data_IF_549644574897
#
_entry.id   IF_549644574897
#
_cell.length_a   1.000
_cell.length_b   1.000
_cell.length_c   1.000
_cell.angle_alpha   90.00
_cell.angle_beta   90.00
_cell.angle_gamma   90.00
#
_symmetry.space_group_name_H-M   'P 1'
#
loop_
_entity.id
_entity.type
_entity.pdbx_description
1 polymer ?
#
# COMPACT_ATOMS: atom_id res chain seq x y z
N UNK A 1 -0.44 -34.55 -6.32
CA UNK A 1 -1.52 -34.64 -5.62
C UNK A 1 -2.95 -35.47 -5.67
N UNK A 2 -2.87 -36.16 -4.39
CA UNK A 2 -4.26 -36.63 -4.65
C UNK A 2 -5.05 -36.12 -4.88
N UNK A 3 -6.80 -36.15 -5.71
CA UNK A 3 -7.53 -35.48 -5.88
C UNK A 3 -9.14 -35.98 -4.77
N UNK A 4 -8.66 -36.47 -3.75
CA UNK A 4 -9.38 -36.67 -2.91
C UNK A 4 -9.16 -36.38 -1.37
N UNK A 5 -7.95 -35.87 -0.81
CA UNK A 5 -8.29 -35.24 0.92
C UNK A 5 -8.26 -33.63 0.99
N UNK A 6 -9.27 -33.52 1.63
CA UNK A 6 -9.92 -32.38 1.91
C UNK A 6 -8.60 -31.32 2.39
N UNK A 7 -8.72 -30.27 2.06
CA UNK A 7 -7.53 -29.43 2.95
C UNK A 7 -7.56 -29.56 4.09
N UNK A 8 -6.36 -29.50 5.04
CA UNK A 8 -6.52 -29.85 6.44
C UNK A 8 -7.02 -28.50 7.24
N UNK A 9 -7.26 -28.53 8.70
CA UNK A 9 -7.79 -26.82 9.26
C UNK A 9 -6.31 -25.97 9.39
N UNK A 10 -5.29 -26.56 9.05
CA UNK A 10 -3.91 -25.85 8.97
C UNK A 10 -3.81 -25.31 7.61
N UNK A 11 -3.85 -26.09 6.49
CA UNK A 11 -3.99 -25.87 5.53
C UNK A 11 -4.70 -24.04 4.93
N UNK A 12 -6.18 -24.37 5.58
CA UNK A 12 -7.12 -23.39 5.39
C UNK A 12 -6.67 -22.33 6.05
N UNK A 13 -6.09 -22.38 7.08
CA UNK A 13 -5.24 -20.83 7.86
C UNK A 13 -4.10 -20.61 7.35
N UNK A 14 -3.65 -21.16 6.96
CA UNK A 14 -2.40 -21.21 5.52
C UNK A 14 -2.82 -20.18 4.18
N UNK A 15 -3.83 -20.87 3.81
CA UNK A 15 -4.62 -20.25 2.70
C UNK A 15 -5.24 -18.88 2.96
N UNK A 16 -6.06 -18.06 4.23
CA UNK A 16 -6.21 -17.38 4.29
C UNK A 16 -5.56 -16.53 4.85
N UNK A 17 -4.29 -16.67 4.99
CA UNK A 17 -3.20 -16.09 5.19
C UNK A 17 -2.79 -15.25 4.35
N UNK A 18 -2.07 -16.03 3.40
CA UNK A 18 -1.54 -16.20 1.97
C UNK A 18 -2.73 -15.41 1.29
N UNK A 19 -3.89 -15.14 1.27
CA UNK A 19 -4.90 -14.42 0.42
C UNK A 19 -4.99 -12.56 1.21
N UNK A 20 -5.03 -12.69 2.35
CA UNK A 20 -4.49 -11.32 3.13
C UNK A 20 -3.40 -10.65 2.63
N UNK A 21 -2.22 -11.63 2.53
CA UNK A 21 -1.16 -10.77 2.54
C UNK A 21 -0.68 -10.22 3.10
N UNK A 22 -0.09 -10.52 4.22
CA UNK A 22 0.15 -10.15 5.79
C UNK A 22 1.32 -9.40 5.92
N UNK A 23 2.20 -9.07 5.21
CA UNK A 23 3.08 -7.99 4.80
C UNK A 23 2.32 -6.96 4.03
N UNK A 24 1.37 -6.85 3.48
CA UNK A 24 0.78 -5.36 2.81
C UNK A 24 -0.21 -5.12 4.36
N UNK A 25 -1.40 -6.11 4.98
CA UNK A 25 -1.96 -5.85 5.67
C UNK A 25 -1.78 -5.16 7.21
N UNK A 26 -0.08 -5.47 7.28
CA UNK A 26 0.24 -5.02 8.60
C UNK A 26 0.90 -3.82 8.44
N UNK A 27 1.12 -3.77 6.97
CA UNK A 27 1.94 -1.90 6.52
C UNK A 27 0.40 -0.82 6.82
N UNK A 28 -0.47 -1.44 6.12
CA UNK A 28 -1.77 -0.70 6.05
C UNK A 28 -1.80 -0.45 7.30
N UNK A 29 -2.20 -1.64 8.29
CA UNK A 29 -2.57 -0.82 10.03
C UNK A 29 -1.55 -0.35 10.92
N UNK A 30 0.05 -0.17 10.07
CA UNK A 30 0.96 0.44 10.80
C UNK A 30 1.28 2.14 10.44
N UNK A 31 0.23 1.96 8.85
CA UNK A 31 0.23 3.27 8.52
C UNK A 31 -0.80 4.26 9.38
N UNK A 32 -1.69 3.83 9.74
CA UNK A 32 -3.20 4.33 10.61
C UNK A 32 -2.51 4.63 11.75
N UNK A 33 -1.80 3.47 12.12
CA UNK A 33 -1.20 4.62 13.52
C UNK A 33 -0.21 5.30 13.61
N UNK A 34 1.02 4.89 12.68
CA UNK A 34 1.29 6.50 12.30
C UNK A 34 0.71 7.79 11.85
N UNK A 35 -0.07 7.84 11.79
CA UNK A 35 -1.21 9.06 11.27
C UNK A 35 -1.90 9.41 12.34
N UNK A 36 -2.52 8.39 13.79
CA UNK A 36 -2.40 8.91 14.76
C UNK A 36 -1.47 9.51 15.43
N UNK A 37 -0.23 8.67 15.56
CA UNK A 37 0.78 9.29 16.35
C UNK A 37 1.63 10.98 15.64
N UNK A 38 0.84 11.13 14.40
CA UNK A 38 1.25 12.55 13.52
C UNK A 38 0.39 13.35 13.81
N UNK A 39 -0.93 12.88 14.15
CA UNK A 39 -2.10 13.55 14.61
C UNK A 39 -1.66 14.49 15.76
N UNK A 40 -1.40 13.74 16.94
CA UNK A 40 -1.18 13.73 18.28
C UNK A 40 0.22 14.44 18.83
N UNK A 41 0.73 13.90 18.04
CA UNK A 41 2.34 13.90 18.86
C UNK A 41 2.73 13.40 19.73
N UNK A 42 2.16 12.26 20.18
CA UNK A 42 2.32 11.29 20.98
C UNK A 42 1.40 9.88 20.58
N UNK A 43 1.80 9.06 21.49
CA UNK A 43 1.05 7.97 21.33
C UNK A 43 -0.21 8.26 21.56
N UNK A 44 -1.18 8.02 20.71
CA UNK A 44 -2.90 7.44 20.87
C UNK A 44 -3.15 6.33 22.06
N UNK A 45 -3.85 6.61 22.51
CA UNK A 45 -4.60 5.85 23.58
C UNK A 45 -4.51 4.40 22.44
N UNK A 46 -4.37 3.41 24.13
CA UNK A 46 -4.45 2.10 23.13
C UNK A 46 -5.51 1.11 22.51
N UNK A 47 -6.77 1.94 22.86
CA UNK A 47 -7.58 1.35 22.06
C UNK A 47 -8.21 2.02 20.96
N UNK A 48 -7.59 3.07 20.70
CA UNK A 48 -7.49 4.07 19.43
C UNK A 48 -6.34 3.49 18.68
N UNK A 49 -5.27 3.23 18.96
CA UNK A 49 -4.56 2.80 18.35
C UNK A 49 -5.00 1.10 17.59
N UNK A 50 -5.14 0.46 18.70
CA UNK A 50 -6.06 -0.99 18.21
C UNK A 50 -6.70 -0.85 17.01
N UNK A 51 -7.95 0.04 17.47
CA UNK A 51 -8.92 0.17 16.53
C UNK A 51 -8.93 0.39 15.28
N UNK A 52 -7.49 1.65 15.12
CA UNK A 52 -6.60 2.06 13.88
C UNK A 52 -6.21 0.97 13.13
N UNK A 53 -5.47 0.31 13.84
CA UNK A 53 -4.65 -0.37 13.25
C UNK A 53 -5.37 -1.94 12.66
N UNK A 54 -6.51 -1.95 13.36
CA UNK A 54 -7.66 -3.21 12.84
C UNK A 54 -8.27 -2.72 11.85
N UNK A 55 -8.73 -1.35 11.47
CA UNK A 55 -9.64 -0.93 11.01
C UNK A 55 -8.57 -0.96 9.33
N UNK A 56 -7.49 -0.48 9.32
CA UNK A 56 -6.10 -0.07 8.00
C UNK A 56 -6.12 -2.34 7.82
N UNK A 57 -5.51 -2.79 8.50
CA UNK A 57 -5.51 -4.32 8.35
C UNK A 57 -6.66 -5.04 7.87
N UNK A 58 -7.90 -4.89 8.08
CA UNK A 58 -9.19 -5.44 7.69
C UNK A 58 -9.69 -5.16 6.93
N UNK A 59 -9.74 -3.82 6.20
CA UNK A 59 -9.97 -3.31 5.07
C UNK A 59 -8.99 -3.80 4.10
N UNK A 60 -7.46 -3.47 4.17
CA UNK A 60 -6.54 -3.58 3.40
C UNK A 60 -6.82 -5.29 2.82
N UNK A 61 -7.10 -6.40 4.03
CA UNK A 61 -6.79 -7.82 3.96
C UNK A 61 -8.35 -7.82 2.90
N UNK A 62 -9.40 -7.31 3.19
CA UNK A 62 -10.42 -7.48 2.01
C UNK A 62 -10.41 -7.30 0.52
N UNK A 63 -9.36 -6.04 0.64
CA UNK A 63 -9.23 -5.70 -1.30
C UNK A 63 -8.49 -6.25 -1.50
N UNK A 64 -7.52 -7.34 -0.82
CA UNK A 64 -6.51 -7.84 -1.05
C UNK A 64 -7.28 -9.57 -1.86
N UNK A 65 -8.13 -10.26 -0.77
CA UNK A 65 -9.16 -10.93 -1.00
C UNK A 65 -9.63 -10.80 -2.16
N UNK A 66 -10.28 -9.36 -2.21
CA UNK A 66 -11.46 -9.57 -4.01
C UNK A 66 -10.47 -9.51 -4.62
N UNK A 67 -9.12 -9.06 -4.52
CA UNK A 67 -8.47 -9.23 -5.92
C UNK A 67 -8.03 -10.56 -6.26
N UNK A 68 -7.71 -11.72 -5.68
CA UNK A 68 -7.59 -13.16 -5.96
C UNK A 68 -8.98 -13.22 -6.09
N UNK A 69 -10.08 -13.20 -6.14
CA UNK A 69 -11.16 -13.57 -6.55
C UNK A 69 -11.10 -13.15 -7.82
N UNK A 70 -11.17 -11.39 -8.08
CA UNK A 70 -11.45 -10.81 -9.86
C UNK A 70 -10.30 -11.43 -10.65
N UNK A 71 -8.83 -12.34 -9.91
CA UNK A 71 -7.40 -12.79 -10.55
C UNK A 71 -7.72 -13.97 -10.99
N UNK A 72 -8.96 -14.63 -10.55
CA UNK A 72 -9.04 -16.14 -10.62
C UNK A 72 -8.82 -16.96 -12.01
N UNK A 73 -9.14 -16.09 -12.87
CA UNK A 73 -8.85 -16.79 -14.25
C UNK A 73 -7.99 -16.94 -14.97
N UNK A 74 -6.88 -15.84 -14.59
CA UNK A 74 -5.52 -15.20 -14.91
C UNK A 74 -4.53 -15.88 -13.59
N UNK A 75 -5.38 -16.11 -13.17
CA UNK A 75 -3.86 -16.86 -12.06
C UNK A 75 -3.87 -18.18 -11.82
N UNK A 76 -5.54 -19.23 -12.40
CA UNK A 76 -5.21 -20.38 -13.31
C UNK A 76 -3.93 -20.48 -14.30
N UNK A 77 -3.42 -20.08 -14.29
CA UNK A 77 -2.37 -20.01 -15.63
C UNK A 77 -1.23 -19.73 -15.41
N UNK A 78 -1.41 -18.27 -14.40
CA UNK A 78 0.14 -17.23 -14.12
C UNK A 78 0.76 -18.22 -13.01
N UNK A 79 0.06 -18.51 -11.69
CA UNK A 79 -0.18 -18.72 -10.58
C UNK A 79 -1.15 -19.84 -9.87
N UNK A 80 -0.65 -21.04 -10.62
CA UNK A 80 -1.45 -22.22 -10.47
C UNK A 80 -1.43 -22.26 -9.15
N UNK A 81 -0.62 -22.47 -8.01
CA UNK A 81 -0.43 -22.67 -6.69
C UNK A 81 -0.90 -21.99 -5.74
N UNK A 82 -1.66 -20.88 -6.56
CA UNK A 82 -2.52 -19.53 -5.27
C UNK A 82 -3.65 -20.36 -4.59
N UNK A 83 -4.00 -19.93 -3.32
CA UNK A 83 -4.81 -20.86 -2.99
C UNK A 83 -6.59 -21.09 -3.50
N UNK A 84 -6.76 -20.23 -4.04
CA UNK A 84 -7.98 -19.93 -5.04
C UNK A 84 -7.22 -21.39 -6.14
N UNK A 85 -6.72 -20.87 -7.24
CA UNK A 85 -6.55 -21.58 -8.41
C UNK A 85 -5.97 -23.23 -8.05
N UNK A 86 -5.58 -23.15 -6.65
CA UNK A 86 -5.09 -24.67 -6.39
C UNK A 86 -6.08 -25.80 -5.72
N UNK A 87 -7.50 -24.69 -5.58
CA UNK A 87 -8.17 -25.48 -4.73
C UNK A 87 -8.39 -25.32 -3.06
N UNK A 88 -7.14 -25.01 -3.03
CA UNK A 88 -6.96 -24.78 -1.07
C UNK A 88 -8.29 -23.76 -0.31
N UNK A 89 -8.68 -23.17 -1.28
CA UNK A 89 -9.94 -22.26 -0.73
C UNK A 89 -11.22 -22.38 -1.85
N UNK A 90 -12.01 -22.92 -1.46
CA UNK A 90 -13.21 -22.48 -2.40
C UNK A 90 -13.77 -21.35 -2.20
N UNK A 91 -14.80 -20.68 -3.52
CA UNK A 91 -15.38 -19.40 -4.32
C UNK A 91 -16.04 -18.70 -2.85
N UNK A 92 -16.93 -19.99 -2.18
CA UNK A 92 -17.54 -19.63 -0.95
C UNK A 92 -17.19 -19.47 0.45
N UNK A 93 -15.70 -20.20 0.50
CA UNK A 93 -15.20 -19.72 1.49
C UNK A 93 -13.93 -18.24 1.42
N UNK A 94 -13.61 -18.16 0.50
CA UNK A 94 -12.98 -17.03 -0.05
C UNK A 94 -14.38 -15.74 -0.30
N UNK A 95 -15.39 -15.67 0.19
CA UNK A 95 -16.43 -14.76 -0.37
C UNK A 95 -16.54 -14.81 1.41
N UNK A 96 -16.58 -15.77 2.09
CA UNK A 96 -16.90 -15.36 3.53
C UNK A 96 -15.88 -14.82 4.53
N UNK A 97 -14.63 -15.22 3.64
CA UNK A 97 -13.33 -14.64 4.50
C UNK A 97 -13.45 -13.01 4.19
N UNK A 98 -13.81 -12.83 3.08
CA UNK A 98 -14.21 -11.35 2.22
C UNK A 98 -14.83 -10.03 3.33
N UNK A 99 -16.25 -10.91 3.40
CA UNK A 99 -17.44 -10.34 4.50
C UNK A 99 -16.44 -10.23 5.76
N UNK A 100 -15.90 -11.48 6.19
CA UNK A 100 -15.46 -11.19 7.67
C UNK A 100 -14.76 -10.00 7.64
N UNK A 101 -13.44 -10.01 6.64
CA UNK A 101 -12.56 -8.79 6.59
C UNK A 101 -13.40 -7.51 6.66
N UNK A 102 -14.06 -7.38 5.60
CA UNK A 102 -14.50 -5.90 5.69
C UNK A 102 -15.51 -5.55 6.78
N UNK A 103 -16.21 -6.52 7.00
CA UNK A 103 -17.26 -6.16 8.48
C UNK A 103 -16.11 -5.72 9.61
N UNK A 104 -15.30 -6.48 9.72
CA UNK A 104 -13.90 -6.32 10.76
C UNK A 104 -13.76 -5.36 10.87
N UNK A 105 -13.10 -4.61 9.60
CA UNK A 105 -12.13 -3.67 9.27
C UNK A 105 -13.56 -1.78 9.32
N UNK A 106 -14.48 -2.04 8.71
CA UNK A 106 -15.51 -1.56 8.74
C UNK A 106 -16.01 -0.87 10.48
N UNK A 107 -16.39 -2.26 10.62
CA UNK A 107 -16.71 -2.05 12.35
C UNK A 107 -15.78 -1.29 13.49
N UNK A 108 -14.45 -1.83 13.21
CA UNK A 108 -13.66 -1.24 13.65
C UNK A 108 -13.16 0.46 13.60
N UNK A 109 -13.42 0.93 12.09
CA UNK A 109 -13.41 2.55 11.79
C UNK A 109 -15.29 2.99 12.15
N UNK A 110 -16.18 2.24 12.65
CA UNK A 110 -17.56 2.74 13.17
C UNK A 110 -17.17 3.51 14.38
N UNK A 111 -16.64 2.26 15.55
CA UNK A 111 -16.36 2.49 16.52
C UNK A 111 -15.21 3.61 16.80
N UNK A 112 -14.04 4.28 16.13
CA UNK A 112 -13.58 5.33 15.93
C UNK A 112 -14.30 6.79 15.68
N UNK A 113 -15.71 7.01 14.65
CA UNK A 113 -16.08 7.37 14.76
C UNK A 113 -16.91 7.84 12.94
N UNK A 114 -17.90 8.59 13.08
CA UNK A 114 -18.47 8.15 11.86
C UNK A 114 -17.92 9.10 10.58
N UNK A 115 -16.61 9.67 10.42
CA UNK A 115 -15.96 10.44 9.68
C UNK A 115 -14.68 9.61 9.37
N UNK A 116 -14.46 8.51 10.80
CA UNK A 116 -13.49 7.09 10.11
C UNK A 116 -14.49 5.70 9.24
N UNK A 117 -15.40 6.14 9.35
CA UNK A 117 -15.92 5.01 8.79
C UNK A 117 -16.53 5.51 7.24
N UNK A 118 -16.46 7.03 7.02
CA UNK A 118 -16.87 7.29 5.88
C UNK A 118 -15.81 7.40 5.47
N UNK A 119 -14.10 7.55 5.46
CA UNK A 119 -12.91 7.78 5.08
C UNK A 119 -12.50 6.09 4.67
N UNK A 120 -13.12 5.42 5.64
CA UNK A 120 -12.48 3.79 5.53
C UNK A 120 -13.16 3.16 3.96
N UNK A 121 -14.81 3.78 4.68
CA UNK A 121 -15.87 2.93 3.28
C UNK A 121 -15.22 3.52 1.84
N UNK A 122 -15.08 4.60 1.85
CA UNK A 122 -14.25 5.45 0.37
C UNK A 122 -13.29 5.08 -0.14
N UNK A 123 -11.97 4.93 0.88
CA UNK A 123 -11.43 4.03 0.38
C UNK A 123 -11.07 2.62 0.22
N UNK A 124 -12.06 1.85 0.77
CA UNK A 124 -12.32 0.72 0.59
C UNK A 124 -12.89 0.33 -0.51
N UNK A 125 -14.31 1.28 -1.25
CA UNK A 125 -14.74 0.97 -2.41
C UNK A 125 -13.61 1.62 -3.87
N UNK A 126 -12.83 2.65 -3.30
CA UNK A 126 -12.21 2.49 -4.12
C UNK A 126 -11.16 1.37 -4.43
N UNK A 127 -10.40 0.96 -3.25
CA UNK A 127 -10.11 -0.52 -3.89
C UNK A 127 -10.85 -2.09 -4.59
N UNK A 128 -12.18 -1.69 -4.05
CA UNK A 128 -12.71 -2.72 -4.90
C UNK A 128 -13.19 -2.27 -6.35
N UNK A 129 -13.18 -0.85 -6.92
CA UNK A 129 -12.89 -0.28 -8.13
C UNK A 129 -11.90 -0.74 -9.23
N UNK A 130 -11.05 -0.56 -7.91
CA UNK A 130 -9.51 -1.00 -8.51
C UNK A 130 -9.64 -2.09 -9.11
N UNK A 131 -10.02 -3.28 -8.12
CA UNK A 131 -9.86 -4.92 -8.73
C UNK A 131 -11.17 -4.92 -9.44
N UNK A 132 -11.81 -4.52 -9.76
CA UNK A 132 -12.93 -4.51 -10.96
C UNK A 132 -12.44 -3.94 -12.36
N UNK A 133 -11.86 -2.76 -12.42
CA UNK A 133 -11.91 -2.29 -13.09
C UNK A 133 -10.23 -1.17 -14.04
N UNK A 134 -10.25 -0.76 -12.44
CA UNK A 134 -9.24 0.64 -12.70
C UNK A 134 -7.97 -0.37 -13.05
N UNK A 135 -7.40 -1.10 -12.58
CA UNK A 135 -6.09 -1.98 -12.84
C UNK A 135 -6.15 -2.23 -14.28
N UNK A 136 -6.57 -2.76 -15.23
CA UNK A 136 -6.70 -2.40 -16.57
C UNK A 136 -6.82 -1.09 -17.38
N UNK A 137 -6.96 0.21 -16.63
CA UNK A 137 -6.75 1.85 -17.11
C UNK A 137 -5.53 2.25 -16.40
N UNK A 138 -4.24 1.47 -16.79
CA UNK A 138 -2.84 1.74 -16.22
C UNK A 138 -2.66 2.99 -15.47
N UNK A 139 -2.43 4.37 -15.81
CA UNK A 139 -2.51 5.27 -14.39
C UNK A 139 -2.95 5.44 -13.86
N UNK A 140 -4.75 5.25 -14.33
CA UNK A 140 -5.46 5.14 -13.27
C UNK A 140 -5.71 4.29 -12.15
N UNK A 141 -5.41 2.86 -12.40
CA UNK A 141 -4.82 1.96 -11.37
C UNK A 141 -3.96 2.28 -10.10
N UNK A 142 -2.65 2.77 -11.04
CA UNK A 142 -1.76 3.14 -9.69
C UNK A 142 -2.61 4.39 -9.27
N UNK A 143 -2.73 5.21 -9.34
CA UNK A 143 -3.54 6.36 -8.63
C UNK A 143 -4.65 6.23 -8.02
N UNK A 144 -5.24 4.83 -8.06
CA UNK A 144 -6.15 4.36 -7.22
C UNK A 144 -5.56 3.89 -5.92
N UNK A 145 -4.55 2.91 -6.43
CA UNK A 145 -3.46 2.41 -5.31
C UNK A 145 -2.83 3.22 -4.31
N UNK A 146 -1.91 4.36 -5.32
CA UNK A 146 -1.36 5.28 -4.47
C UNK A 146 -2.67 6.19 -3.19
N UNK A 147 -3.88 6.52 -3.77
CA UNK A 147 -4.63 6.85 -3.40
C UNK A 147 -5.35 6.03 -1.80
N UNK A 148 -5.46 4.79 -2.09
CA UNK A 148 -5.71 3.82 -0.51
C UNK A 148 -4.45 4.48 0.26
N UNK A 149 -3.20 3.33 -0.24
CA UNK A 149 -2.34 3.87 0.70
C UNK A 149 -2.06 5.19 1.55
N UNK A 150 -2.02 6.00 0.56
CA UNK A 150 -2.21 7.61 1.41
C UNK A 150 -3.28 7.77 2.39
N UNK A 151 -4.09 7.42 2.32
CA UNK A 151 -5.36 7.51 3.13
C UNK A 151 -5.38 6.52 4.34
N UNK A 152 -4.77 5.62 4.22
CA UNK A 152 -4.24 5.14 5.62
C UNK A 152 -3.56 5.81 6.81
N UNK A 153 -3.11 6.55 6.46
CA UNK A 153 -2.48 7.84 7.18
C UNK A 153 -3.64 8.96 7.97
N UNK A 154 -4.17 9.47 6.60
CA UNK A 154 -5.64 10.02 7.07
C UNK A 154 -6.16 9.44 7.71
N UNK A 155 -6.74 8.01 7.23
CA UNK A 155 -7.62 7.32 8.51
C UNK A 155 -7.31 7.33 9.62
N UNK A 156 -5.85 7.67 10.25
CA UNK A 156 -4.72 7.48 11.28
C UNK A 156 -5.07 9.31 12.02
N UNK A 157 -5.18 10.26 11.32
CA UNK A 157 -5.15 11.29 11.63
C UNK A 157 -6.91 11.39 12.35
N UNK A 158 -7.46 11.17 10.89
CA UNK A 158 -9.11 11.50 11.52
C UNK A 158 -9.50 10.20 12.94
N UNK A 159 -8.94 9.38 12.85
CA UNK A 159 -9.35 8.46 14.48
C UNK A 159 -8.74 9.04 15.41
N UNK A 160 -7.73 9.81 15.49
CA UNK A 160 -6.51 10.33 16.76
C UNK A 160 -7.69 11.98 16.96
N UNK A 161 -9.22 12.53 15.93
CA UNK A 161 -9.72 13.54 15.93
C UNK A 161 -9.33 14.29 15.12
N UNK A 162 -8.09 14.61 14.48
CA UNK A 162 -7.75 16.09 13.84
C UNK A 162 -6.46 15.59 12.72
N UNK A 163 -6.93 16.20 11.25
CA UNK A 163 -6.60 15.96 10.48
C UNK A 163 -5.69 17.03 9.94
N UNK A 164 -3.74 17.16 10.66
CA UNK A 164 -2.85 18.43 10.55
C UNK A 164 -2.22 18.27 9.49
N UNK A 165 -1.43 19.37 9.13
CA UNK A 165 -0.65 19.59 7.87
C UNK A 165 0.24 18.89 8.22
N UNK A 166 0.79 18.18 8.99
CA UNK A 166 1.57 17.05 9.52
C UNK A 166 1.14 15.56 8.90
N UNK A 167 0.29 14.98 9.05
CA UNK A 167 -0.74 14.38 8.26
C UNK A 167 -1.30 14.29 6.89
N UNK A 168 -1.25 15.28 6.28
CA UNK A 168 -1.82 15.40 5.22
C UNK A 168 -0.47 15.66 4.21
N UNK A 169 0.95 15.85 4.74
CA UNK A 169 2.27 15.93 4.35
C UNK A 169 2.56 14.28 4.02
N UNK A 170 2.02 13.49 4.99
CA UNK A 170 2.76 12.90 5.30
C UNK A 170 2.19 11.01 4.64
N UNK A 171 0.56 11.76 4.57
CA UNK A 171 -0.23 11.22 3.51
C UNK A 171 -0.13 11.36 1.63
N UNK A 172 0.79 12.62 1.62
CA UNK A 172 1.06 12.91 0.39
C UNK A 172 2.48 12.40 -0.16
N UNK A 173 3.32 11.99 0.83
CA UNK A 173 4.57 11.19 0.52
C UNK A 173 4.04 9.92 0.18
N UNK A 174 3.15 9.12 1.17
CA UNK A 174 2.63 7.65 0.73
C UNK A 174 2.30 8.19 -0.54
N UNK A 175 1.52 8.84 -0.91
CA UNK A 175 0.96 8.97 -2.37
C UNK A 175 1.54 8.99 -3.42
N UNK A 176 3.11 9.83 -3.50
CA UNK A 176 3.79 9.89 -4.11
C UNK A 176 4.84 8.63 -3.81
N UNK A 177 5.17 8.43 -2.82
CA UNK A 177 6.28 6.88 -3.06
C UNK A 177 5.55 6.05 -3.48
N UNK A 178 4.17 5.64 -3.27
CA UNK A 178 3.31 4.46 -3.84
C UNK A 178 3.30 4.75 -5.33
N UNK A 179 2.65 5.32 -5.88
CA UNK A 179 2.11 5.86 -7.51
C UNK A 179 3.96 5.83 -7.94
N UNK A 180 4.96 6.48 -7.37
CA UNK A 180 6.35 6.18 -8.25
C UNK A 180 6.83 4.28 -8.41
N UNK A 181 6.48 3.42 -7.30
CA UNK A 181 6.59 2.21 -7.46
C UNK A 181 5.91 1.99 -8.03
N UNK A 182 4.80 1.99 -8.35
CA UNK A 182 3.34 1.24 -9.15
C UNK A 182 3.87 1.35 -10.57
N UNK A 183 4.01 2.39 -11.10
CA UNK A 183 4.68 2.62 -12.40
C UNK A 183 5.93 2.50 -12.39
N UNK A 184 7.03 2.18 -12.01
CA UNK A 184 8.17 1.38 -11.91
C UNK A 184 7.76 -0.05 -11.94
N UNK A 185 7.02 -0.69 -11.09
CA UNK A 185 6.93 -1.68 -11.14
C UNK A 185 5.83 -2.67 -12.76
N UNK A 186 5.07 -1.41 -12.99
CA UNK A 186 4.82 -1.96 -14.45
C UNK A 186 5.91 -1.86 -15.84
N UNK A 187 6.50 -0.93 -15.28
CA UNK A 187 7.76 -1.12 -16.12
C UNK A 187 8.54 -2.02 -16.18
N UNK A 188 8.90 -2.77 -14.76
CA UNK A 188 9.27 -3.97 -14.70
C UNK A 188 8.19 -5.49 -15.25
N UNK A 189 7.51 -5.21 -14.98
CA UNK A 189 6.37 -6.05 -15.57
C UNK A 189 5.92 -6.61 -17.07
N UNK A 190 6.35 -5.61 -18.00
CA UNK A 190 5.89 -5.55 -19.48
C UNK A 190 5.92 -6.90 -19.90
N UNK A 191 7.53 -7.84 -19.83
CA UNK A 191 7.39 -9.60 -20.30
C UNK A 191 5.78 -10.12 -20.00
N UNK A 192 5.46 -9.76 -18.71
CA UNK A 192 4.51 -10.78 -18.00
C UNK A 192 3.09 -10.41 -18.39
N UNK A 193 3.09 -9.32 -18.75
CA UNK A 193 2.08 -8.87 -18.95
C UNK A 193 1.40 -9.01 -20.75
N UNK A 194 2.19 -9.43 -21.56
CA UNK A 194 2.30 -10.04 -22.81
C UNK A 194 0.22 -10.61 -22.77
N UNK A 195 0.23 -11.44 -21.94
CA UNK A 195 -1.13 -12.20 -21.86
C UNK A 195 -2.26 -11.66 -21.16
N UNK A 196 -1.99 -9.77 -20.61
CA UNK A 196 -2.98 -8.78 -20.45
C UNK A 196 -2.91 -7.83 -21.49
N UNK A 197 -3.79 -7.71 -22.48
CA UNK A 197 -4.09 -6.48 -23.24
C UNK A 197 -3.33 -5.22 -22.81
N UNK A 198 -1.89 -5.08 -22.43
CA UNK A 198 -1.03 -4.19 -21.66
C UNK A 198 -1.74 -2.53 -21.75
N UNK A 199 -2.92 -2.62 -21.00
CA UNK A 199 -2.79 -0.56 -20.76
C UNK A 199 -1.90 0.14 -19.76
N UNK A 200 -0.70 -0.78 -19.22
CA UNK A 200 -0.07 0.55 -18.56
C UNK A 200 0.52 1.59 -19.26
N UNK A 201 1.31 2.02 -19.15
CA UNK A 201 2.29 3.13 -19.60
C UNK A 201 3.61 2.99 -20.30
N UNK A 202 3.88 1.90 -19.18
CA UNK A 202 5.04 1.18 -20.05
C UNK A 202 4.35 0.39 -21.26
N UNK A 203 3.44 -0.49 -21.37
CA UNK A 203 3.01 -1.30 -22.73
C UNK A 203 2.92 -0.12 -23.87
N UNK A 204 2.50 0.89 -23.10
CA UNK A 204 1.95 1.64 -24.19
C UNK A 204 2.60 3.16 -24.79
N UNK A 205 4.06 3.56 -23.85
CA UNK A 205 4.74 4.20 -24.35
C UNK A 205 6.54 4.14 -24.40
N UNK A 206 6.52 2.55 -23.54
CA UNK A 206 8.06 1.74 -23.19
C UNK A 206 8.09 1.93 -21.44
N UNK A 207 8.90 1.31 -21.40
CA UNK A 207 9.68 1.02 -19.87
C UNK A 207 10.48 2.12 -19.55
N UNK A 208 11.15 2.79 -20.79
CA UNK A 208 11.94 3.74 -20.11
C UNK A 208 11.37 5.18 -19.72
N UNK A 209 10.09 5.28 -20.67
CA UNK A 209 9.13 6.54 -20.50
C UNK A 209 8.57 6.16 -18.93
N UNK A 210 8.06 5.22 -18.57
CA UNK A 210 7.19 5.05 -17.40
C UNK A 210 8.50 5.15 -16.32
N UNK A 211 10.03 4.96 -16.44
CA UNK A 211 10.70 4.56 -15.24
C UNK A 211 10.73 6.13 -15.29
N UNK A 212 11.12 6.91 -16.37
CA UNK A 212 11.30 8.87 -15.67
C UNK A 212 9.85 9.52 -15.50
N UNK A 213 8.72 8.93 -15.29
CA UNK A 213 7.50 9.29 -14.81
C UNK A 213 7.77 9.18 -13.70
N UNK A 214 8.34 7.64 -12.73
CA UNK A 214 8.22 7.32 -11.41
C UNK A 214 9.22 7.73 -10.92
N UNK A 215 10.31 8.59 -11.58
CA UNK A 215 11.47 9.74 -11.16
C UNK A 215 10.68 10.81 -10.71
N UNK A 216 9.87 11.23 -11.55
CA UNK A 216 9.04 12.59 -11.22
C UNK A 216 8.16 12.44 -10.01
N UNK A 217 7.83 11.19 -10.14
CA UNK A 217 6.76 11.27 -8.77
C UNK A 217 7.73 10.99 -7.25
N UNK A 218 9.10 10.38 -7.34
CA UNK A 218 9.85 10.31 -6.24
C UNK A 218 10.76 11.54 -6.19
N UNK A 219 10.88 12.27 -7.40
CA UNK A 219 11.27 13.74 -7.34
C UNK A 219 10.46 14.65 -6.49
N UNK A 220 9.26 14.78 -6.43
CA UNK A 220 8.24 15.54 -6.11
C UNK A 220 8.12 15.12 -4.98
N UNK A 221 8.18 13.72 -4.03
CA UNK A 221 8.62 13.08 -3.17
C UNK A 221 9.84 13.50 -1.99
N UNK A 222 10.68 13.75 -3.05
CA UNK A 222 12.02 13.41 -2.14
C UNK A 222 12.03 15.38 -2.35
N UNK A 223 11.26 16.35 -2.69
CA UNK A 223 11.11 17.49 -2.18
C UNK A 223 10.45 18.08 -1.01
N UNK A 224 9.28 17.29 -1.07
CA UNK A 224 8.17 17.30 0.21
C UNK A 224 8.82 16.72 1.25
N UNK A 225 9.43 15.66 1.36
CA UNK A 225 10.67 15.35 2.81
C UNK A 225 10.93 16.57 3.77
N UNK A 226 11.12 18.04 3.05
CA UNK A 226 11.47 18.83 3.49
C UNK A 226 10.74 19.49 4.28
N UNK A 227 9.34 19.29 3.71
CA UNK A 227 8.02 20.61 4.33
C UNK A 227 7.93 20.24 5.73
N UNK A 228 8.07 18.93 6.34
CA UNK A 228 7.78 19.13 7.99
C UNK A 228 8.76 20.05 8.57
N UNK A 229 10.10 20.18 8.44
CA UNK A 229 11.11 21.18 8.79
C UNK A 229 10.72 22.51 8.82
N UNK A 230 10.66 23.17 7.09
CA UNK A 230 9.97 24.11 6.43
C UNK A 230 9.14 24.86 7.20
N UNK A 231 7.98 23.86 7.23
CA UNK A 231 6.93 24.92 8.01
C UNK A 231 7.15 24.76 9.56
N UNK A 232 8.08 24.36 10.40
CA UNK A 232 8.56 24.68 12.01
C UNK A 232 7.61 23.51 12.57
N UNK A 233 7.05 22.60 11.69
CA UNK A 233 6.12 21.49 12.64
C UNK A 233 7.41 20.65 13.53
N UNK A 234 8.26 19.95 12.68
CA UNK A 234 9.40 19.49 12.72
C UNK A 234 10.78 19.77 13.15
N UNK A 235 11.72 19.42 14.21
CA UNK A 235 12.83 20.14 14.50
C UNK A 235 14.15 19.63 13.32
N UNK A 236 15.36 20.37 14.00
CA UNK A 236 16.48 19.88 13.55
C UNK A 236 16.79 18.36 13.03
N UNK A 237 16.73 17.88 14.20
CA UNK A 237 16.80 16.43 14.15
C UNK A 237 15.98 15.87 12.82
N UNK A 238 14.63 16.06 12.63
CA UNK A 238 13.69 15.64 11.42
C UNK A 238 14.78 15.82 10.45
N UNK A 239 15.02 17.22 10.07
CA UNK A 239 16.08 17.89 9.08
C UNK A 239 17.62 16.86 8.87
N UNK A 240 18.28 16.40 9.80
CA UNK A 240 18.97 15.77 9.78
C UNK A 240 18.62 13.97 9.28
N UNK A 241 17.60 13.65 9.28
CA UNK A 241 16.97 12.32 8.86
C UNK A 241 16.38 12.55 7.40
N UNK A 242 15.65 13.86 7.17
CA UNK A 242 15.30 13.97 5.68
C UNK A 242 16.00 13.97 4.95
N UNK A 243 17.50 14.83 4.63
CA UNK A 243 18.39 14.99 4.16
C UNK A 243 18.88 13.71 3.84
N UNK A 244 19.44 12.93 5.14
CA UNK A 244 20.76 11.69 5.05
C UNK A 244 19.30 10.41 4.12
N UNK A 245 17.89 10.63 4.05
CA UNK A 245 16.82 9.83 3.04
C UNK A 245 16.60 10.38 1.75
N UNK A 246 16.73 11.64 1.55
CA UNK A 246 16.51 12.40 0.39
C UNK A 246 17.82 12.15 -0.34
N UNK A 247 19.48 12.15 0.02
CA UNK A 247 20.40 11.58 -0.33
C UNK A 247 20.33 10.10 -1.03
N UNK A 248 20.21 9.14 0.23
CA UNK A 248 20.34 7.76 -0.27
C UNK A 248 18.77 7.39 -1.57
N UNK A 249 17.23 7.91 -1.21
CA UNK A 249 16.31 7.83 -2.12
C UNK A 249 17.11 8.76 -4.05
N UNK A 250 18.01 9.71 -3.55
CA UNK A 250 18.08 10.44 -5.25
C UNK A 250 18.83 9.78 -5.71
N UNK A 251 19.65 8.94 -4.66
CA UNK A 251 21.01 7.76 -5.49
C UNK A 251 20.04 6.70 -6.02
N UNK A 252 19.46 6.06 -5.39
CA UNK A 252 18.39 4.71 -5.48
C UNK A 252 17.42 4.50 -6.67
N UNK A 253 16.84 5.94 -7.07
CA UNK A 253 15.79 6.91 -7.95
C UNK A 253 16.85 6.86 -9.36
N UNK A 254 17.89 7.47 -9.04
CA UNK A 254 18.94 7.63 -10.20
C UNK A 254 19.58 6.25 -11.07
N UNK A 255 19.59 5.10 -9.85
CA UNK A 255 19.69 3.87 -10.17
C UNK A 255 18.67 3.32 -11.15
N UNK A 256 17.52 3.52 -10.28
CA UNK A 256 15.85 2.65 -10.78
C UNK A 256 16.20 3.38 -12.15
N UNK A 257 15.88 4.53 -12.71
CA UNK A 257 15.62 4.92 -13.74
C UNK A 257 16.49 5.20 -14.83
N UNK A 258 18.26 4.04 -14.42
CA UNK A 258 18.83 4.39 -15.37
C UNK A 258 19.36 2.51 -15.61
N UNK A 259 18.47 1.61 -14.65
CA UNK A 259 18.26 0.46 -15.13
C UNK A 259 18.41 -0.23 -16.12
N UNK A 260 19.58 -1.44 -16.32
CA UNK A 260 19.31 -1.56 -17.66
C UNK A 260 18.91 -2.78 -17.81
N UNK A 261 18.47 -3.72 -16.62
CA UNK A 261 17.91 -4.30 -16.79
C UNK A 261 16.52 -5.02 -15.92
N UNK A 262 15.26 -6.05 -15.86
CA UNK A 262 14.18 -5.64 -14.96
C UNK A 262 14.88 -6.38 -13.39
N UNK A 263 15.98 -7.15 -13.82
CA UNK A 263 16.16 -7.61 -12.59
C UNK A 263 16.95 -6.77 -11.77
N UNK A 264 17.49 -5.68 -11.86
CA UNK A 264 18.35 -4.52 -11.33
C UNK A 264 17.34 -3.66 -10.69
N UNK A 265 16.01 -3.16 -11.82
CA UNK A 265 14.88 -2.46 -11.43
C UNK A 265 14.20 -3.00 -10.30
N UNK A 266 14.33 -4.21 -10.07
CA UNK A 266 13.20 -4.77 -9.05
C UNK A 266 14.06 -4.81 -7.47
N UNK A 267 15.88 -5.11 -7.85
CA UNK A 267 16.13 -4.53 -6.76
C UNK A 267 16.76 -3.37 -5.89
N UNK A 268 16.43 -2.29 -7.61
CA UNK A 268 16.29 -1.03 -6.66
C UNK A 268 14.88 -0.49 -6.44
N UNK A 269 14.04 -1.06 -6.42
CA UNK A 269 12.74 -1.09 -6.39
C UNK A 269 12.37 -1.86 -4.49
N UNK A 270 13.10 -2.63 -4.29
CA UNK A 270 12.78 -3.55 -2.83
C UNK A 270 13.82 -2.29 -2.11
N UNK A 271 15.14 -1.49 -2.53
CA UNK A 271 15.88 -0.74 -1.64
C UNK A 271 14.85 0.48 -1.24
N UNK A 272 14.31 0.96 -2.27
CA UNK A 272 13.74 2.08 -1.93
C UNK A 272 12.27 1.94 -0.78
N UNK A 273 11.60 0.89 -0.80
CA UNK A 273 11.02 0.63 0.18
C UNK A 273 11.50 0.57 1.01
N UNK A 274 12.38 0.03 1.64
CA UNK A 274 13.02 -0.47 2.94
C UNK A 274 13.42 1.18 3.54
N UNK A 275 14.12 2.04 2.59
CA UNK A 275 14.26 3.51 2.96
C UNK A 275 13.36 4.38 3.27
N UNK A 276 12.39 4.31 2.30
CA UNK A 276 10.76 4.32 2.92
C UNK A 276 10.30 3.81 4.25
N UNK A 277 10.50 2.88 4.58
CA UNK A 277 10.77 2.37 6.06
C UNK A 277 11.36 3.01 7.10
N UNK A 278 12.61 3.36 6.39
CA UNK A 278 13.21 4.21 7.73
C UNK A 278 12.59 5.91 7.64
N UNK A 279 12.92 6.00 6.31
CA UNK A 279 11.22 7.32 6.96
C UNK A 279 10.36 7.94 7.41
N UNK A 280 9.62 6.51 7.40
CA UNK A 280 8.71 6.60 8.09
C UNK A 280 8.66 5.99 9.96
N UNK A 281 9.51 5.56 10.08
CA UNK A 281 10.57 5.29 12.01
C UNK A 281 10.74 6.71 12.11
N UNK A 282 11.89 7.49 10.94
CA UNK A 282 12.30 8.66 11.32
C UNK A 282 11.21 9.89 11.22
N UNK A 283 10.00 10.36 10.96
CA UNK A 283 8.83 10.78 10.84
C UNK A 283 8.15 10.71 12.33
N UNK A 284 8.02 9.45 12.80
CA UNK A 284 7.24 9.00 14.03
C UNK A 284 7.92 9.24 14.85
N UNK A 285 9.17 8.62 15.05
CA UNK A 285 10.17 9.09 16.14
C UNK A 285 10.06 10.68 16.35
N UNK A 286 10.36 11.41 15.09
CA UNK A 286 11.10 12.65 15.64
C UNK A 286 9.39 13.79 15.65
N UNK A 287 8.04 13.40 15.64
CA UNK A 287 7.00 13.82 16.03
C UNK A 287 6.74 13.34 17.43
N UNK A 288 7.77 12.35 18.59
CA UNK A 288 7.50 12.10 19.79
C UNK A 288 8.74 12.90 20.62
N UNK A 289 9.73 13.40 20.02
CA UNK A 289 10.62 14.51 20.67
C UNK A 289 9.97 15.59 20.77
#
# INVERSE_FOLDING_TARGET
MNASERPSFLDRIRAAAELARPDLVLGAGIFVVAGEILALGQLPPPATALLGFLAGLFVSGSANIANDYFDRDVDRVNRPDRPLPSGRISVAGLRALFLVFAGAGLASAALLGPAVLVLAAVAWAVALLYNIRLKEMGVLGNLAVAFCVSMTVVLGGAAAGTVNGLVLTFAALAFLFDLGEEVASDAMDVEGDALRPGRSIAAKRGGTYALRLSGIAFALFIALIFLPFLAGWLGPVYLACAAAAGLVMSYLVARLVRSATIAEGRVFIRRLYLAWGAVVVAVVVASLL
#
